data_IF_378885544560
#
_entry.id   IF_378885544560
#
_cell.length_a   1.000
_cell.length_b   1.000
_cell.length_c   1.000
_cell.angle_alpha   90.00
_cell.angle_beta   90.00
_cell.angle_gamma   90.00
#
_symmetry.space_group_name_H-M   'P 1'
#
loop_
_entity.id
_entity.type
_entity.pdbx_description
1 polymer ?
#
# COMPACT_ATOMS: atom_id res chain seq x y z
N UNK A 1 -0.62 16.78 7.95
CA UNK A 1 -0.81 15.08 7.40
C UNK A 1 0.50 14.51 7.13
N UNK A 2 0.45 13.10 6.91
CA UNK A 2 1.27 12.61 6.86
C UNK A 2 1.39 11.96 5.74
N UNK A 3 2.50 11.46 4.34
CA UNK A 3 2.40 11.16 3.00
C UNK A 3 3.58 10.26 3.48
N UNK A 4 3.78 9.36 2.37
CA UNK A 4 4.98 8.82 2.07
C UNK A 4 4.71 8.24 0.36
N UNK A 5 5.57 7.73 0.04
CA UNK A 5 5.66 7.23 -1.27
C UNK A 5 6.71 5.56 -1.07
N UNK A 6 5.90 4.84 -1.88
CA UNK A 6 6.19 3.17 -1.96
C UNK A 6 6.34 2.93 -3.36
N UNK A 7 7.36 2.19 -3.86
CA UNK A 7 7.25 1.35 -5.25
C UNK A 7 5.57 1.09 -5.28
N UNK A 8 5.64 1.23 -6.68
CA UNK A 8 4.28 0.29 -7.13
C UNK A 8 4.49 -1.00 -7.38
N UNK A 9 3.48 -1.78 -6.19
CA UNK A 9 3.11 -3.03 -5.88
C UNK A 9 2.69 -4.10 -7.02
N UNK A 10 3.66 -4.82 -7.48
CA UNK A 10 4.35 -5.77 -8.43
C UNK A 10 2.27 -7.01 -8.82
N UNK A 11 1.95 -7.08 -9.84
CA UNK A 11 1.08 -7.78 -10.40
C UNK A 11 1.42 -9.45 -9.37
N UNK A 12 2.39 -9.51 -9.24
CA UNK A 12 2.70 -11.09 -8.56
C UNK A 12 1.68 -10.86 -6.69
N UNK A 13 1.55 -9.46 -6.23
CA UNK A 13 0.69 -9.28 -4.69
C UNK A 13 -1.03 -9.67 -5.51
N UNK A 14 -1.08 -9.01 -6.28
CA UNK A 14 -2.98 -9.94 -6.64
C UNK A 14 -2.94 -11.18 -6.28
N UNK A 15 -4.10 -11.25 -5.61
CA UNK A 15 -4.59 -12.48 -5.31
C UNK A 15 -5.00 -13.50 -6.19
N UNK A 16 -4.88 -12.67 -7.81
CA UNK A 16 -4.86 -13.81 -9.06
C UNK A 16 -3.62 -14.44 -9.48
N UNK A 17 -3.01 -13.64 -9.18
CA UNK A 17 -1.35 -14.14 -9.74
C UNK A 17 -1.25 -15.16 -9.55
N UNK A 18 -0.43 -15.93 -10.46
CA UNK A 18 0.07 -16.97 -10.32
C UNK A 18 1.80 -16.55 -10.13
N UNK A 19 1.85 -18.27 -9.98
CA UNK A 19 3.09 -18.39 -8.94
C UNK A 19 3.54 -19.06 -7.99
N UNK A 20 4.97 -19.35 -7.63
CA UNK A 20 5.92 -20.44 -6.51
C UNK A 20 5.29 -19.32 -5.33
N UNK A 21 4.36 -20.32 -4.36
CA UNK A 21 4.08 -19.56 -3.08
C UNK A 21 4.88 -18.84 -2.15
N UNK A 22 6.22 -19.68 -2.70
CA UNK A 22 7.69 -18.99 -1.80
C UNK A 22 8.10 -17.90 -2.23
N UNK A 23 8.14 -18.01 -3.76
CA UNK A 23 8.54 -16.26 -4.18
C UNK A 23 7.23 -15.23 -3.87
N UNK A 24 6.06 -15.37 -3.96
CA UNK A 24 5.17 -14.65 -3.73
C UNK A 24 5.34 -13.98 -2.04
N UNK A 25 5.76 -15.09 -1.18
CA UNK A 25 5.55 -14.95 0.22
C UNK A 25 6.87 -13.88 0.73
N UNK A 26 7.73 -13.93 -0.16
CA UNK A 26 8.99 -12.86 -0.22
C UNK A 26 8.98 -11.87 -0.49
N UNK A 27 8.30 -11.43 -1.73
CA UNK A 27 7.70 -10.37 -2.24
C UNK A 27 6.43 -9.94 -1.04
N UNK A 28 5.82 -10.19 -1.10
CA UNK A 28 4.58 -9.79 0.27
C UNK A 28 5.68 -9.55 1.45
N UNK A 29 6.40 -10.12 1.98
CA UNK A 29 6.95 -9.72 3.46
C UNK A 29 7.98 -8.73 2.95
N UNK A 30 8.82 -8.27 1.70
CA UNK A 30 9.53 -7.42 1.55
C UNK A 30 8.65 -5.86 1.46
N UNK A 31 7.25 -6.08 0.94
CA UNK A 31 6.39 -4.61 0.62
C UNK A 31 6.02 -4.55 2.16
N UNK A 32 5.53 -5.58 2.61
CA UNK A 32 4.81 -5.13 3.87
C UNK A 32 6.27 -4.16 4.88
N UNK A 33 7.48 -4.94 4.70
CA UNK A 33 8.08 -4.22 5.67
C UNK A 33 8.55 -2.78 4.95
N UNK A 34 8.59 -2.64 4.20
CA UNK A 34 8.74 -1.76 3.12
C UNK A 34 7.57 -0.31 3.60
N UNK A 35 6.46 -0.92 3.90
CA UNK A 35 5.31 -0.03 4.13
C UNK A 35 5.73 0.46 5.37
N UNK A 36 6.16 -0.87 6.99
CA UNK A 36 6.43 -0.52 8.01
C UNK A 36 7.49 0.69 7.74
N UNK A 37 8.68 0.52 7.58
CA UNK A 37 9.60 1.34 7.61
C UNK A 37 9.32 2.70 6.74
N UNK A 38 8.48 3.27 5.78
CA UNK A 38 7.98 4.26 5.56
C UNK A 38 6.98 5.06 6.54
N UNK A 39 5.83 4.07 7.14
CA UNK A 39 5.44 4.81 8.35
C UNK A 39 5.88 5.23 9.14
N UNK A 40 6.85 4.40 9.54
CA UNK A 40 7.71 4.84 10.81
C UNK A 40 8.67 6.14 10.53
N UNK A 41 9.51 6.56 9.56
CA UNK A 41 9.61 7.54 8.89
C UNK A 41 9.00 8.90 9.12
N UNK A 42 7.62 8.50 8.37
CA UNK A 42 6.12 9.44 8.78
C UNK A 42 6.01 9.82 9.95
N UNK A 43 6.17 8.79 10.74
CA UNK A 43 5.02 9.31 12.14
C UNK A 43 3.88 9.80 11.93
N UNK A 44 2.74 9.15 11.24
CA UNK A 44 1.82 9.95 11.59
C UNK A 44 0.93 9.28 12.67
N UNK A 45 -0.05 10.67 12.90
CA UNK A 45 -0.83 10.75 14.07
C UNK A 45 -2.04 10.55 13.79
N UNK A 46 -2.55 9.11 14.23
CA UNK A 46 -3.96 8.46 14.39
C UNK A 46 -4.57 8.68 15.68
N UNK A 47 -6.35 8.63 15.36
CA UNK A 47 -6.93 8.74 16.68
C UNK A 47 -6.86 7.14 17.21
N UNK A 48 -7.35 7.31 18.68
CA UNK A 48 -7.23 6.35 19.56
C UNK A 48 -8.16 5.27 19.29
N UNK A 49 -9.25 5.77 18.48
CA UNK A 49 -10.50 4.29 18.04
C UNK A 49 -11.01 5.42 17.01
N UNK A 50 -11.78 4.11 15.64
CA UNK A 50 -12.34 4.81 14.97
C UNK A 50 -12.29 4.35 13.97
N UNK A 51 -12.24 4.67 13.10
CA UNK A 51 -11.80 5.09 11.25
C UNK A 51 -10.18 5.69 11.29
N UNK A 52 -9.32 4.77 10.63
CA UNK A 52 -7.73 5.71 10.31
C UNK A 52 -8.28 5.97 8.75
N UNK A 53 -8.19 6.88 8.07
CA UNK A 53 -8.58 7.21 6.72
C UNK A 53 -7.17 7.20 6.21
N UNK A 54 -7.16 6.23 5.06
CA UNK A 54 -5.33 6.75 3.76
C UNK A 54 -6.11 6.47 2.78
N UNK A 55 -5.72 7.41 2.34
CA UNK A 55 -5.42 7.92 0.58
C UNK A 55 -4.77 7.07 -0.16
N UNK A 56 -4.27 6.72 -0.92
CA UNK A 56 -3.65 5.83 -2.19
C UNK A 56 -4.01 6.34 -3.63
N UNK A 57 -2.89 7.02 -3.61
CA UNK A 57 -2.72 7.43 -5.04
C UNK A 57 -1.51 6.73 -5.98
N UNK A 58 -2.12 5.98 -7.36
CA UNK A 58 -1.60 5.03 -7.94
C UNK A 58 -0.94 5.58 -8.89
N UNK A 59 0.23 5.49 -8.82
CA UNK A 59 1.33 5.82 -10.36
C UNK A 59 1.56 4.24 -11.06
N UNK A 60 0.91 4.15 -11.97
CA UNK A 60 1.49 2.97 -11.97
C UNK A 60 3.18 3.62 -13.57
N UNK A 61 3.64 2.03 -13.39
CA UNK A 61 4.83 2.41 -14.52
C UNK A 61 4.33 2.62 -16.23
N UNK A 62 3.43 1.86 -16.52
CA UNK A 62 2.93 1.97 -17.76
C UNK A 62 1.15 1.92 -17.65
N UNK A 63 0.39 1.66 -18.89
CA UNK A 63 -0.93 1.95 -19.28
C UNK A 63 -1.28 0.34 -18.89
N UNK A 64 -0.38 -1.18 -18.66
CA UNK A 64 -0.72 -2.29 -18.31
C UNK A 64 -1.54 -2.56 -16.98
N UNK A 65 -2.15 -3.82 -17.08
CA UNK A 65 -2.80 -4.18 -15.45
C UNK A 65 -4.52 -3.21 -15.49
N UNK A 66 -5.60 -3.60 -14.86
CA UNK A 66 -6.04 -3.30 -14.52
C UNK A 66 -6.46 -2.41 -13.23
N UNK A 67 -6.66 -1.48 -12.90
CA UNK A 67 -6.66 -0.36 -12.12
C UNK A 67 -7.35 -1.03 -10.99
N UNK A 68 -8.48 -1.80 -11.06
CA UNK A 68 -8.98 -2.97 -9.81
C UNK A 68 -7.95 -3.93 -9.01
N UNK A 69 -7.49 -4.13 -9.97
CA UNK A 69 -6.72 -5.37 -9.52
C UNK A 69 -5.18 -4.27 -8.27
N UNK A 70 -4.95 -3.15 -8.92
CA UNK A 70 -4.02 -2.51 -8.39
C UNK A 70 -4.54 -2.13 -6.68
N UNK A 71 -5.46 -2.06 -6.55
CA UNK A 71 -6.69 -2.16 -5.45
C UNK A 71 -6.02 -2.95 -4.45
N UNK A 72 -6.21 -4.37 -5.50
CA UNK A 72 -5.67 -5.94 -5.14
C UNK A 72 -4.46 -5.90 -4.09
N UNK A 73 -3.51 -5.17 -4.78
CA UNK A 73 -2.08 -5.46 -4.34
C UNK A 73 -1.69 -4.63 -3.32
N UNK A 74 -2.60 -3.66 -2.61
CA UNK A 74 -2.26 -2.75 -1.58
C UNK A 74 -1.98 -3.87 -0.43
N UNK A 75 -2.55 -4.89 -0.05
CA UNK A 75 -2.72 -5.58 0.82
C UNK A 75 -1.93 -5.80 2.04
N UNK A 76 -0.54 -6.00 1.28
CA UNK A 76 0.91 -5.76 2.41
C UNK A 76 1.37 -4.77 2.46
N UNK A 77 0.95 -3.56 1.94
CA UNK A 77 1.41 -2.45 2.23
C UNK A 77 0.79 -2.16 3.19
N UNK A 78 -0.35 -2.19 3.08
CA UNK A 78 -1.63 -1.99 4.46
C UNK A 78 -1.16 -2.53 5.67
N UNK A 79 -0.64 -4.53 5.93
CA UNK A 79 -0.15 -4.93 6.38
C UNK A 79 0.50 -4.18 7.64
N UNK A 80 1.78 -3.50 6.51
CA UNK A 80 2.81 -2.86 7.17
C UNK A 80 2.44 -1.43 8.05
N UNK A 81 1.63 -1.08 7.42
CA UNK A 81 1.22 0.46 7.98
C UNK A 81 0.59 0.16 9.11
N UNK A 82 -0.36 -0.89 9.59
CA UNK A 82 -0.42 -1.39 10.21
C UNK A 82 0.16 -1.98 11.53
N UNK A 83 1.31 -2.65 10.83
CA UNK A 83 2.31 -2.87 11.82
C UNK A 83 2.72 -2.05 12.72
N UNK A 84 3.47 -0.94 11.82
CA UNK A 84 3.82 0.53 12.37
C UNK A 84 2.99 1.13 12.87
N UNK A 85 2.08 1.11 12.98
CA UNK A 85 1.29 1.87 13.75
C UNK A 85 0.12 1.69 15.15
N UNK A 86 0.90 0.23 15.18
CA UNK A 86 -0.12 -0.62 16.14
C UNK A 86 -1.83 -1.25 16.19
N UNK A 87 -1.65 -0.76 15.09
CA UNK A 87 -3.51 -1.12 14.88
C UNK A 87 -3.97 -2.05 14.04
N UNK A 88 -5.06 -2.33 14.00
CA UNK A 88 -5.70 -3.33 13.25
C UNK A 88 -6.32 -2.60 12.41
N UNK A 89 -5.65 -3.37 10.75
CA UNK A 89 -5.78 -3.13 9.76
C UNK A 89 -7.33 -3.09 9.04
N UNK A 90 -8.21 -3.56 9.50
CA UNK A 90 -9.66 -3.28 10.19
C UNK A 90 -10.26 -1.98 10.15
N UNK A 91 -9.55 -0.94 10.94
CA UNK A 91 -9.60 0.50 11.18
C UNK A 91 -9.63 1.12 10.15
N UNK A 92 -8.87 1.04 8.79
CA UNK A 92 -8.44 1.57 7.65
C UNK A 92 -9.77 1.70 6.66
N UNK A 93 -10.26 3.30 6.59
CA UNK A 93 -11.06 3.52 5.51
C UNK A 93 -10.10 4.07 4.41
N UNK A 94 -9.95 3.19 3.14
CA UNK A 94 -9.23 3.22 2.41
C UNK A 94 -9.92 4.40 1.16
N UNK A 95 -8.87 5.07 0.59
CA UNK A 95 -9.79 5.65 -0.51
C UNK A 95 -8.48 6.19 -1.73
N UNK A 96 -9.11 6.10 -3.07
CA UNK A 96 -8.18 5.61 -4.35
C UNK A 96 -8.11 6.32 -5.12
N UNK A 97 -7.19 6.76 -5.59
CA UNK A 97 -6.86 7.69 -7.23
C UNK A 97 -5.74 6.84 -8.53
N UNK A 98 -6.00 7.18 -9.55
CA UNK A 98 -5.78 6.54 -10.24
C UNK A 98 -5.30 7.67 -11.14
N UNK A 99 -3.71 7.60 -11.33
CA UNK A 99 -2.77 8.78 -12.19
C UNK A 99 -3.04 8.63 -13.20
N UNK A 100 -2.00 9.18 -14.06
CA UNK A 100 -1.35 8.59 -15.72
C UNK A 100 -0.07 8.31 -15.15
N UNK A 101 0.17 7.35 -16.35
CA UNK A 101 1.47 6.38 -15.83
C UNK A 101 2.73 7.66 -15.59
N UNK A 102 3.91 7.07 -14.46
CA UNK A 102 4.86 7.66 -15.22
C UNK A 102 5.98 6.72 -14.36
N UNK A 103 7.25 6.52 -15.26
CA UNK A 103 8.17 5.18 -14.75
C UNK A 103 9.12 5.97 -13.60
N UNK A 104 9.00 5.18 -12.49
CA UNK A 104 9.14 3.31 -12.83
C UNK A 104 7.71 3.06 -11.91
N UNK A 105 7.16 3.73 -11.60
CA UNK A 105 5.88 3.87 -11.16
C UNK A 105 6.45 4.13 -9.24
N UNK A 106 5.01 3.91 -9.25
CA UNK A 106 4.71 4.26 -7.19
C UNK A 106 3.44 4.38 -6.80
N UNK A 107 3.31 4.20 -5.98
CA UNK A 107 2.14 4.93 -4.88
C UNK A 107 1.80 5.75 -4.05
N UNK A 108 1.77 6.68 -3.66
CA UNK A 108 1.29 7.66 -2.91
C UNK A 108 0.49 7.14 -1.82
N UNK A 109 1.29 7.36 -0.81
CA UNK A 109 -0.48 7.37 0.61
C UNK A 109 -0.24 8.12 1.41
N UNK A 110 -0.99 8.50 1.75
CA UNK A 110 -1.46 9.96 2.77
C UNK A 110 -2.36 8.96 3.91
N UNK A 111 -1.54 9.45 5.16
CA UNK A 111 -2.74 9.32 6.25
C UNK A 111 -3.72 10.10 6.67
N UNK A 112 -4.75 10.01 6.72
CA UNK A 112 -5.33 11.88 6.71
C UNK A 112 -5.49 11.90 8.28
N UNK A 113 -5.22 12.98 8.65
CA UNK A 113 -5.51 13.28 10.19
C UNK A 113 -6.95 14.61 10.16
#
# INVERSE_FOLDING_TARGET
>A
MASFTLPFPPASLSGHAKGHWRAKSTVTAKHRAWAALATYAAAPSVPAAGDIRIHVRFVPPDRRGDRTNFVNRMKPYFDGIADALGVNDARFLPSYEFCAPEKPGRVEVEVVQ
#
